data_IF_468469251311
#
_entry.id   IF_468469251311
#
_cell.length_a   1.000
_cell.length_b   1.000
_cell.length_c   1.000
_cell.angle_alpha   90.00
_cell.angle_beta   90.00
_cell.angle_gamma   90.00
#
_symmetry.space_group_name_H-M   'P 1'
#
loop_
_entity.id
_entity.type
_entity.pdbx_description
1 polymer ?
#
# COMPACT_ATOMS: atom_id res chain seq x y z
N UNK A 1 15.69 26.18 -34.23
CA UNK A 1 16.59 25.17 -34.07
C UNK A 1 17.17 24.98 -32.80
N UNK A 2 16.48 25.17 -31.97
CA UNK A 2 17.32 24.70 -30.54
C UNK A 2 16.16 24.34 -28.99
N UNK A 3 15.74 23.79 -28.87
CA UNK A 3 15.02 23.02 -27.90
C UNK A 3 15.05 21.28 -27.61
N UNK A 4 15.57 21.15 -26.84
CA UNK A 4 15.98 19.57 -26.60
C UNK A 4 17.75 18.90 -26.13
N UNK A 5 17.55 19.40 -24.87
CA UNK A 5 18.91 18.96 -24.54
C UNK A 5 18.81 19.56 -23.00
N UNK A 6 18.22 19.22 -22.11
CA UNK A 6 18.14 19.78 -20.59
C UNK A 6 17.42 18.74 -19.71
N UNK A 7 17.09 17.76 -19.71
CA UNK A 7 16.55 16.75 -19.02
C UNK A 7 17.42 15.17 -18.82
N UNK A 8 18.65 15.40 -18.79
CA UNK A 8 19.28 14.25 -18.80
C UNK A 8 20.67 14.90 -18.02
N UNK A 9 20.82 15.23 -16.91
CA UNK A 9 21.37 15.40 -15.78
C UNK A 9 21.10 15.71 -14.31
N UNK A 10 20.97 14.40 -13.74
CA UNK A 10 21.24 14.15 -12.66
C UNK A 10 20.83 12.92 -12.03
N UNK A 11 21.45 11.84 -12.89
CA UNK A 11 21.77 10.35 -12.26
C UNK A 11 23.19 10.47 -12.44
N UNK A 12 24.08 10.68 -11.88
CA UNK A 12 25.60 10.05 -11.39
C UNK A 12 25.65 10.18 -10.21
N UNK A 13 25.90 8.86 -9.91
CA UNK A 13 26.67 8.68 -8.25
C UNK A 13 26.31 8.26 -7.25
N UNK A 14 25.31 7.20 -7.17
CA UNK A 14 25.39 6.26 -5.66
C UNK A 14 25.34 4.89 -6.26
N UNK A 15 26.60 4.17 -5.86
CA UNK A 15 26.89 2.78 -6.10
C UNK A 15 27.02 2.60 -4.25
N UNK A 16 26.46 1.54 -3.98
CA UNK A 16 26.46 1.23 -2.56
C UNK A 16 24.91 1.98 -2.50
N UNK A 17 23.67 0.75 -1.93
CA UNK A 17 22.75 1.31 -1.52
C UNK A 17 22.93 1.35 -0.12
N UNK A 18 22.76 2.14 0.57
CA UNK A 18 22.68 2.98 2.21
C UNK A 18 21.59 2.78 2.21
N UNK A 19 20.47 2.01 2.85
CA UNK A 19 19.68 1.69 3.66
C UNK A 19 19.26 2.98 4.30
N UNK A 20 18.37 3.77 3.92
CA UNK A 20 18.27 4.98 5.12
C UNK A 20 18.48 4.79 6.26
N UNK A 21 18.63 5.66 6.92
CA UNK A 21 18.80 5.74 8.59
C UNK A 21 17.10 4.99 9.37
N UNK A 22 16.32 5.04 8.54
CA UNK A 22 14.76 5.02 8.99
C UNK A 22 14.21 4.44 7.75
N UNK A 23 13.45 3.83 7.94
CA UNK A 23 12.02 2.81 6.65
C UNK A 23 11.33 3.14 7.34
N UNK A 24 9.95 3.66 6.82
CA UNK A 24 8.54 3.73 6.71
C UNK A 24 7.90 2.80 6.13
N UNK A 25 7.27 1.64 6.79
CA UNK A 25 6.06 1.18 6.41
C UNK A 25 4.72 1.30 6.26
N UNK A 26 4.12 1.36 5.46
CA UNK A 26 2.59 1.68 5.13
C UNK A 26 1.58 0.66 4.66
N UNK A 27 1.14 0.24 5.71
CA UNK A 27 0.16 -1.16 5.36
C UNK A 27 -0.67 -0.23 5.36
N UNK A 28 -1.81 -0.60 4.48
CA UNK A 28 -3.26 -0.23 3.95
C UNK A 28 -4.44 -1.84 4.07
N UNK A 29 -4.91 -2.03 4.99
CA UNK A 29 -5.95 -3.16 4.81
C UNK A 29 -7.16 -2.75 4.05
N UNK A 30 -7.24 -3.15 3.03
CA UNK A 30 -7.76 -3.03 2.08
C UNK A 30 -8.99 -4.44 1.89
N UNK A 31 -10.65 -3.89 2.70
CA UNK A 31 -11.10 -4.84 2.99
C UNK A 31 -12.61 -5.00 1.65
N UNK A 32 -13.05 -5.93 1.27
CA UNK A 32 -14.17 -6.03 0.19
C UNK A 32 -13.49 -5.70 -1.31
N UNK A 33 -12.60 -6.02 -1.18
CA UNK A 33 -12.09 -6.06 -2.70
C UNK A 33 -12.26 -6.95 -3.66
N UNK A 34 -13.12 -6.56 -4.52
CA UNK A 34 -13.76 -7.69 -5.63
C UNK A 34 -12.65 -8.64 -6.55
N UNK A 35 -13.42 -9.89 -6.42
CA UNK A 35 -12.74 -10.70 -7.79
C UNK A 35 -11.46 -9.30 -9.02
N UNK A 36 -12.61 -8.86 -9.60
CA UNK A 36 -12.35 -7.90 -10.82
C UNK A 36 -11.03 -6.81 -10.17
N UNK A 37 -11.22 -6.38 -9.37
CA UNK A 37 -10.35 -5.81 -8.89
C UNK A 37 -8.52 -6.29 -8.50
N UNK A 38 -8.55 -7.44 -7.35
CA UNK A 38 -7.30 -8.14 -7.61
C UNK A 38 -7.41 -9.06 -8.35
N UNK A 39 -7.88 -8.95 -9.73
CA UNK A 39 -7.63 -9.79 -11.21
C UNK A 39 -6.87 -8.38 -11.52
N UNK A 40 -6.75 -7.18 -11.76
CA UNK A 40 -6.16 -6.24 -12.50
C UNK A 40 -7.70 -5.74 -13.83
N UNK A 41 -8.37 -6.42 -13.21
CA UNK A 41 -9.52 -6.35 -14.07
C UNK A 41 -10.71 -4.70 -13.85
N UNK A 42 -10.14 -3.34 -14.06
CA UNK A 42 -11.03 -2.71 -13.77
C UNK A 42 -10.99 -1.72 -14.86
N UNK A 43 -11.86 -0.18 -15.08
CA UNK A 43 -11.54 0.57 -15.89
C UNK A 43 -11.07 1.48 -15.40
N UNK A 44 -9.81 2.12 -15.97
CA UNK A 44 -8.61 3.36 -15.20
C UNK A 44 -9.65 4.54 -15.55
N UNK A 45 -10.44 4.81 -16.54
CA UNK A 45 -11.56 5.94 -16.58
C UNK A 45 -12.35 6.11 -15.62
N UNK A 46 -12.96 4.64 -14.67
CA UNK A 46 -14.36 4.96 -13.45
C UNK A 46 -13.28 4.00 -12.33
N UNK A 47 -12.68 5.05 -12.05
CA UNK A 47 -11.61 4.21 -10.20
C UNK A 47 -12.57 4.42 -9.37
N UNK A 48 -13.34 5.02 -9.04
CA UNK A 48 -14.66 4.91 -8.27
C UNK A 48 -15.48 3.16 -8.28
N UNK A 49 -15.18 2.66 -9.33
CA UNK A 49 -15.93 1.29 -8.95
C UNK A 49 -14.61 0.49 -8.53
N UNK A 50 -15.54 -0.19 -7.47
CA UNK A 50 -14.46 -1.09 -6.78
C UNK A 50 -13.01 -0.18 -5.78
N UNK A 51 -13.67 1.11 -5.89
CA UNK A 51 -12.73 1.73 -5.19
C UNK A 51 -11.17 1.96 -5.11
N UNK A 52 -11.02 1.62 -6.38
CA UNK A 52 -9.55 1.97 -6.96
C UNK A 52 -8.98 3.51 -6.38
N UNK A 53 -9.76 4.18 -6.65
CA UNK A 53 -9.64 5.92 -6.29
C UNK A 53 -9.00 5.53 -5.12
N UNK A 54 -9.39 4.71 -3.91
CA UNK A 54 -8.39 5.08 -2.67
C UNK A 54 -7.15 4.24 -2.61
N UNK A 55 -7.43 3.15 -3.23
CA UNK A 55 -5.52 2.61 -3.47
C UNK A 55 -4.63 2.92 -3.65
N UNK A 56 -5.19 4.05 -4.62
CA UNK A 56 -4.46 5.05 -5.87
C UNK A 56 -3.91 6.04 -5.01
N UNK A 57 -4.66 6.89 -3.89
CA UNK A 57 -4.48 8.08 -3.75
C UNK A 57 -3.68 7.49 -2.38
N UNK A 58 -3.61 6.00 -1.40
CA UNK A 58 -2.98 5.92 -0.83
C UNK A 58 -1.45 5.79 -1.47
N UNK A 59 -1.23 5.27 -2.09
CA UNK A 59 -0.19 5.03 -2.91
C UNK A 59 0.85 6.49 -2.60
N UNK A 60 -0.19 7.92 -3.67
CA UNK A 60 0.09 8.76 -3.77
C UNK A 60 0.29 9.73 -2.98
N UNK A 61 -0.30 9.09 -1.42
CA UNK A 61 0.01 9.51 -0.17
C UNK A 61 1.31 9.34 0.29
N UNK A 62 1.24 7.99 0.35
CA UNK A 62 2.21 7.59 0.75
C UNK A 62 4.04 7.61 -0.05
N UNK A 63 4.29 8.26 -1.00
CA UNK A 63 4.79 8.14 -1.96
C UNK A 63 5.87 9.57 -2.30
N UNK A 64 5.16 10.42 -2.69
CA UNK A 64 5.14 11.88 -2.86
C UNK A 64 5.36 12.77 -2.36
N UNK A 65 6.80 13.37 -2.42
CA UNK A 65 6.66 14.96 -1.84
C UNK A 65 7.08 15.97 -3.11
N UNK A 66 7.10 17.37 -2.94
CA UNK A 66 7.26 18.02 -3.99
C UNK A 66 8.01 18.05 -5.05
N UNK A 67 9.02 17.59 -4.58
CA UNK A 67 10.78 17.10 -5.44
C UNK A 67 10.74 15.54 -5.53
N UNK A 68 10.16 14.60 -5.70
CA UNK A 68 10.23 13.94 -5.61
C UNK A 68 9.24 12.57 -5.04
N UNK A 69 10.18 11.13 -4.67
CA UNK A 69 9.65 10.08 -3.93
C UNK A 69 9.98 9.73 -2.72
N UNK A 70 9.59 9.72 -1.69
CA UNK A 70 10.15 8.92 -0.26
C UNK A 70 10.71 7.76 -1.00
N UNK A 71 12.22 7.84 -1.09
CA UNK A 71 12.86 6.15 -1.21
C UNK A 71 13.12 5.49 -0.25
N UNK A 72 12.48 5.88 1.57
CA UNK A 72 12.43 5.21 2.59
C UNK A 72 11.12 5.21 2.62
N UNK A 73 9.94 5.18 1.61
CA UNK A 73 8.69 4.71 2.45
C UNK A 73 8.55 3.07 1.26
N UNK A 74 7.99 2.13 2.03
CA UNK A 74 7.02 1.17 1.47
C UNK A 74 5.83 0.84 1.37
N UNK A 75 4.58 0.99 0.81
CA UNK A 75 3.31 0.98 0.81
C UNK A 75 2.76 -0.47 0.88
N UNK A 76 2.50 -0.82 1.23
CA UNK A 76 1.82 -2.29 1.41
C UNK A 76 0.35 -2.09 1.19
N UNK A 77 -0.30 -3.00 -0.07
CA UNK A 77 -2.31 -2.50 -0.05
C UNK A 77 -2.22 -4.10 0.09
N UNK A 78 -2.84 -4.92 1.34
CA UNK A 78 -3.34 -5.84 1.39
C UNK A 78 -4.86 -6.52 0.98
N UNK A 79 -5.00 -6.97 -0.22
CA UNK A 79 -6.36 -7.02 -0.74
C UNK A 79 -7.01 -8.57 -0.21
N UNK A 80 -7.77 -8.41 0.74
CA UNK A 80 -8.94 -8.86 1.47
C UNK A 80 -10.12 -9.08 0.61
N UNK A 81 -10.82 -10.41 0.28
CA UNK A 81 -10.32 -11.49 0.99
C UNK A 81 -9.22 -12.40 0.05
N UNK A 82 -8.49 -11.81 -0.76
CA UNK A 82 -7.99 -12.81 -1.89
C UNK A 82 -6.35 -13.07 -1.36
N UNK A 83 -5.58 -12.62 -0.12
CA UNK A 83 -4.83 -12.78 0.42
C UNK A 83 -3.32 -12.63 -0.54
N UNK A 84 -3.75 -11.27 -1.32
CA UNK A 84 -2.44 -11.09 -2.01
C UNK A 84 -2.51 -9.52 -1.53
N UNK A 85 -1.19 -9.15 -1.52
CA UNK A 85 -0.52 -7.55 -1.79
C UNK A 85 0.36 -7.30 -2.39
N UNK A 86 -0.50 -5.90 -3.08
CA UNK A 86 0.83 -5.10 -3.97
C UNK A 86 1.69 -4.44 -2.92
N UNK A 87 3.03 -4.60 -2.87
CA UNK A 87 4.04 -3.80 -2.38
C UNK A 87 4.65 -2.71 -3.43
N UNK A 88 4.27 -1.50 -3.19
CA UNK A 88 5.04 -0.72 -3.58
C UNK A 88 6.55 0.27 -2.90
N UNK A 89 7.72 -0.09 -3.74
CA UNK A 89 8.88 0.58 -2.67
C UNK A 89 9.21 2.08 -3.45
N UNK A 90 9.70 2.83 -2.81
CA UNK A 90 9.56 4.39 -2.88
C UNK A 90 10.90 4.22 -3.62
N UNK A 91 11.73 3.23 -2.97
CA UNK A 91 13.40 3.48 -3.64
C UNK A 91 13.43 2.74 -5.01
N UNK A 92 12.44 1.98 -5.53
CA UNK A 92 12.59 1.07 -6.77
C UNK A 92 11.87 1.99 -7.31
N UNK A 93 10.80 2.56 -7.27
CA UNK A 93 9.51 3.28 -8.38
C UNK A 93 10.40 4.07 -9.62
N UNK A 94 10.03 3.68 -10.86
CA UNK A 94 10.67 5.22 -11.82
C UNK A 94 9.14 5.37 -12.93
N UNK A 95 9.07 6.89 -12.86
CA UNK A 95 8.26 6.69 -14.18
C UNK A 95 6.66 6.79 -13.92
N UNK A 96 6.44 6.65 -12.24
CA UNK A 96 5.14 6.93 -11.87
C UNK A 96 5.04 8.52 -11.69
N UNK A 97 3.63 8.86 -11.90
CA UNK A 97 3.23 10.13 -11.30
C UNK A 97 2.21 10.18 -10.81
N UNK A 98 1.72 11.48 -9.82
CA UNK A 98 1.19 11.26 -9.18
C UNK A 98 -0.18 11.15 -9.28
N UNK A 99 -0.78 11.65 -10.17
CA UNK A 99 -1.98 11.11 -10.73
C UNK A 99 -2.48 9.77 -10.41
N UNK A 100 -4.16 9.61 -9.94
CA UNK A 100 -4.68 8.34 -9.75
C UNK A 100 -4.99 7.65 -10.96
N UNK A 101 -4.58 7.92 -11.84
CA UNK A 101 -4.99 7.21 -12.87
C UNK A 101 -3.57 6.57 -13.30
N UNK A 102 -2.99 7.22 -13.77
CA UNK A 102 -1.36 6.71 -13.27
C UNK A 102 -0.83 5.37 -12.38
N UNK A 103 -1.04 5.73 -11.48
CA UNK A 103 -1.37 5.28 -10.35
C UNK A 103 -1.82 3.65 -9.97
N UNK A 104 -3.20 4.00 -11.13
CA UNK A 104 -4.33 3.06 -11.24
C UNK A 104 -3.77 2.20 -12.42
N UNK A 105 -2.83 2.37 -13.37
CA UNK A 105 -2.20 1.63 -14.74
C UNK A 105 -1.18 0.89 -13.89
N UNK A 106 -0.64 1.21 -13.35
CA UNK A 106 0.47 0.80 -12.32
C UNK A 106 -0.04 -0.42 -11.32
N UNK A 107 -1.05 -0.01 -10.45
CA UNK A 107 -2.15 -1.42 -9.93
C UNK A 107 -2.55 -2.43 -11.65
N UNK A 108 -2.90 -1.66 -11.75
CA UNK A 108 -4.15 -2.87 -13.17
C UNK A 108 -2.74 -3.91 -13.78
N UNK A 109 -1.10 -3.26 -14.39
CA UNK A 109 -0.74 -4.45 -14.34
C UNK A 109 0.40 -4.79 -13.43
N UNK A 110 0.32 -4.52 -12.16
CA UNK A 110 0.80 -5.44 -10.95
C UNK A 110 0.11 -6.51 -10.74
N UNK A 111 -1.73 -6.51 -10.98
CA UNK A 111 -2.35 -7.66 -10.41
C UNK A 111 -3.03 -8.27 -11.26
N UNK A 112 -2.96 -8.04 -12.99
CA UNK A 112 -2.74 -8.64 -14.21
C UNK A 112 -2.34 -10.12 -13.84
N UNK A 113 -3.19 -10.79 -13.37
CA UNK A 113 -2.61 -12.63 -13.80
C UNK A 113 -3.31 -13.05 -15.20
N UNK A 114 -3.07 -12.85 -16.04
CA UNK A 114 -3.34 -13.06 -17.27
C UNK A 114 -4.77 -12.81 -17.67
N UNK A 115 -5.73 -12.26 -16.82
CA UNK A 115 -7.02 -13.38 -16.99
C UNK A 115 -7.30 -14.65 -17.35
N UNK A 116 -6.52 -15.30 -15.99
CA UNK A 116 -6.37 -17.05 -16.01
C UNK A 116 -7.93 -17.56 -16.02
N UNK A 117 -7.59 -19.03 -16.65
CA UNK A 117 -8.47 -20.10 -16.43
C UNK A 117 -9.34 -20.27 -15.53
N UNK A 118 -8.98 -20.05 -14.15
CA UNK A 118 -9.98 -19.58 -13.07
C UNK A 118 -11.32 -18.59 -13.13
N UNK A 119 -10.88 -17.87 -13.89
CA UNK A 119 -11.59 -16.21 -13.66
C UNK A 119 -12.69 -16.72 -14.63
N UNK A 120 -12.52 -17.57 -15.86
CA UNK A 120 -13.38 -18.01 -16.80
C UNK A 120 -14.57 -18.98 -15.94
N UNK A 121 -14.18 -19.75 -15.19
CA UNK A 121 -14.91 -21.04 -14.54
C UNK A 121 -15.51 -20.30 -13.46
N UNK A 122 -15.34 -19.00 -12.83
CA UNK A 122 -16.30 -18.50 -11.25
C UNK A 122 -17.48 -18.03 -12.28
N UNK A 123 -17.12 -17.48 -13.32
CA UNK A 123 -18.42 -16.96 -13.95
C UNK A 123 -19.47 -17.69 -14.67
N UNK A 124 -19.14 -18.98 -14.51
CA UNK A 124 -19.98 -20.11 -14.95
C UNK A 124 -21.42 -20.72 -13.84
N UNK A 125 -20.57 -21.12 -13.06
CA UNK A 125 -21.11 -21.44 -11.90
C UNK A 125 -22.35 -20.35 -11.75
N UNK A 126 -22.51 -18.95 -11.98
CA UNK A 126 -23.32 -18.12 -11.68
C UNK A 126 -24.76 -18.02 -12.18
N UNK A 127 -24.65 -18.78 -13.46
CA UNK A 127 -25.79 -18.57 -14.31
C UNK A 127 -26.81 -19.69 -14.44
N UNK A 128 -27.13 -20.91 -13.44
CA UNK A 128 -27.28 -21.74 -14.11
C UNK A 128 -28.90 -22.03 -13.66
N UNK A 129 -29.72 -20.88 -13.84
CA UNK A 129 -31.28 -20.63 -13.36
C UNK A 129 -32.13 -20.79 -14.52
N UNK A 130 -32.39 -21.43 -15.46
CA UNK A 130 -32.68 -21.47 -16.36
C UNK A 130 -34.62 -21.12 -16.24
N UNK A 131 -34.88 -20.11 -15.66
CA UNK A 131 -36.58 -19.76 -16.07
C UNK A 131 -36.84 -19.54 -17.05
N UNK A 132 -38.26 -19.27 -17.69
CA UNK A 132 -38.78 -19.00 -18.68
C UNK A 132 -39.22 -18.06 -18.55
N UNK A 133 -39.04 -16.88 -19.46
CA UNK A 133 -39.16 -15.36 -19.62
C UNK A 133 -40.07 -14.41 -20.27
N UNK A 134 -40.35 -13.43 -19.73
CA UNK A 134 -41.35 -12.87 -20.05
C UNK A 134 -41.04 -11.04 -20.79
N UNK A 135 -42.08 -10.22 -21.06
CA UNK A 135 -41.43 -9.06 -21.92
C UNK A 135 -40.30 -8.13 -21.12
N UNK A 136 -40.99 -7.67 -19.86
CA UNK A 136 -40.16 -7.24 -18.64
C UNK A 136 -38.54 -7.58 -18.31
N UNK A 137 -38.59 -8.99 -18.65
CA UNK A 137 -37.33 -9.25 -18.63
C UNK A 137 -36.40 -9.98 -19.62
N UNK A 138 -37.09 -9.65 -20.87
CA UNK A 138 -35.92 -8.96 -22.07
C UNK A 138 -35.17 -7.82 -22.34
N UNK A 139 -35.85 -7.12 -21.62
CA UNK A 139 -35.32 -5.29 -21.37
C UNK A 139 -33.74 -5.88 -20.13
N UNK A 140 -33.94 -6.72 -19.22
CA UNK A 140 -32.91 -7.30 -18.22
C UNK A 140 -31.85 -8.07 -18.65
N UNK A 141 -32.23 -8.76 -19.08
CA UNK A 141 -31.67 -9.79 -20.34
C UNK A 141 -30.76 -8.66 -22.02
N UNK A 142 -31.25 -8.06 -22.26
CA UNK A 142 -30.33 -7.22 -23.15
C UNK A 142 -29.13 -6.23 -22.20
N UNK A 143 -29.79 -5.56 -21.16
CA UNK A 143 -28.67 -5.04 -20.07
C UNK A 143 -27.53 -6.16 -19.75
N UNK A 144 -27.86 -7.31 -19.07
CA UNK A 144 -27.13 -8.27 -19.23
C UNK A 144 -25.83 -8.25 -19.73
N UNK A 145 -26.12 -8.81 -21.27
CA UNK A 145 -25.85 -9.14 -22.20
C UNK A 145 -24.63 -7.91 -22.57
N UNK A 146 -25.25 -6.59 -22.41
CA UNK A 146 -24.30 -5.90 -22.99
C UNK A 146 -23.09 -5.59 -22.00
N UNK A 147 -23.62 -5.34 -20.79
CA UNK A 147 -22.49 -5.49 -19.65
C UNK A 147 -21.30 -6.77 -20.09
N UNK A 148 -21.78 -7.90 -19.65
CA UNK A 148 -20.75 -8.89 -19.94
C UNK A 148 -19.86 -8.59 -21.51
N UNK A 149 -20.55 -8.17 -22.19
CA UNK A 149 -19.77 -7.70 -23.54
C UNK A 149 -18.91 -6.63 -23.44
N UNK A 150 -19.39 -5.75 -22.77
CA UNK A 150 -18.15 -4.33 -22.37
C UNK A 150 -17.27 -4.70 -21.45
N UNK A 151 -17.15 -5.58 -20.63
CA UNK A 151 -16.15 -6.28 -19.68
C UNK A 151 -15.16 -7.57 -20.15
N UNK A 152 -16.32 -8.24 -21.65
CA UNK A 152 -15.15 -9.42 -22.17
C UNK A 152 -14.31 -8.15 -23.28
N UNK A 153 -14.75 -6.47 -23.61
CA UNK A 153 -14.05 -6.24 -23.96
C UNK A 153 -12.82 -5.41 -23.61
N UNK A 154 -13.16 -4.98 -22.16
CA UNK A 154 -12.39 -4.37 -21.73
C UNK A 154 -11.34 -5.60 -20.76
N UNK A 155 -11.44 -6.49 -20.71
CA UNK A 155 -10.64 -8.10 -20.53
C UNK A 155 -9.33 -7.66 -21.67
N UNK A 156 -9.77 -7.84 -22.92
CA UNK A 156 -9.51 -7.70 -24.20
C UNK A 156 -8.29 -6.50 -24.42
N UNK A 157 -8.82 -5.44 -23.95
CA UNK A 157 -8.03 -3.97 -23.86
C UNK A 157 -6.80 -4.29 -22.66
N UNK A 158 -6.98 -4.44 -21.65
CA UNK A 158 -6.31 -4.98 -20.32
C UNK A 158 -4.91 -6.01 -21.04
N UNK A 159 -5.34 -7.32 -21.57
CA UNK A 159 -4.86 -8.00 -22.01
C UNK A 159 -3.83 -7.50 -23.19
N UNK A 160 -3.95 -6.74 -23.98
CA UNK A 160 -3.30 -6.24 -25.36
C UNK A 160 -2.01 -5.53 -24.02
N UNK A 161 -2.54 -4.32 -23.59
CA UNK A 161 -2.09 -3.56 -23.37
C UNK A 161 -1.28 -4.47 -22.42
N UNK A 162 -1.07 -5.20 -22.07
CA UNK A 162 0.40 -5.05 -20.50
C UNK A 162 0.98 -6.89 -21.59
N UNK A 163 0.84 -7.22 -22.76
CA UNK A 163 1.24 -8.31 -23.62
C UNK A 163 2.76 -8.12 -24.07
N UNK A 164 3.49 -8.95 -23.29
CA UNK A 164 4.89 -9.12 -23.36
C UNK A 164 5.37 -7.50 -22.56
N UNK A 165 4.54 -6.80 -21.45
CA UNK A 165 5.33 -6.17 -20.33
C UNK A 165 6.05 -6.75 -19.37
N UNK A 166 7.08 -6.14 -19.79
CA UNK A 166 8.01 -6.58 -17.80
C UNK A 166 7.04 -6.41 -16.65
N UNK A 167 7.63 -6.87 -15.38
CA UNK A 167 7.41 -6.27 -14.48
C UNK A 167 7.70 -4.70 -14.17
N UNK A 168 7.33 -4.10 -13.09
CA UNK A 168 7.00 -2.45 -13.19
C UNK A 168 8.48 -2.03 -11.51
N UNK A 169 9.57 -1.38 -12.09
CA UNK A 169 10.24 -1.25 -11.15
C UNK A 169 9.43 -0.67 -9.84
N UNK A 170 9.72 -1.51 -8.70
CA UNK A 170 9.29 -1.08 -7.44
C UNK A 170 7.74 -1.50 -7.23
N UNK A 171 7.14 -2.33 -7.99
CA UNK A 171 5.37 -2.89 -7.84
C UNK A 171 6.19 -4.01 -7.76
N UNK A 172 5.18 -5.17 -6.51
CA UNK A 172 5.54 -6.40 -6.52
C UNK A 172 4.28 -7.08 -5.98
N UNK A 173 3.91 -8.07 -6.28
CA UNK A 173 2.71 -9.24 -5.72
C UNK A 173 2.71 -10.15 -5.37
N UNK A 174 2.70 -9.80 -3.68
CA UNK A 174 3.54 -10.78 -2.88
C UNK A 174 1.63 -11.80 -3.01
N UNK A 175 2.05 -12.87 -2.82
CA UNK A 175 0.59 -13.88 -2.58
C UNK A 175 0.84 -14.79 -1.58
N UNK A 176 -0.76 -15.38 -1.05
CA UNK A 176 -0.65 -15.73 0.46
C UNK A 176 -0.58 -15.16 1.60
N UNK A 177 -0.57 -14.13 1.17
CA UNK A 177 0.07 -12.60 2.41
C UNK A 177 -0.89 -12.23 3.26
N UNK A 178 -1.19 -13.21 4.75
CA UNK A 178 -1.89 -12.62 5.55
C UNK A 178 -1.43 -11.67 6.41
N UNK A 179 -2.61 -10.69 7.02
CA UNK A 179 -2.27 -10.16 8.00
C UNK A 179 -1.25 -10.57 9.08
N UNK A 180 -1.32 -11.79 9.62
CA UNK A 180 -0.63 -12.32 10.91
C UNK A 180 0.44 -12.81 9.96
N UNK A 181 0.82 -13.44 9.36
CA UNK A 181 2.07 -13.17 8.78
C UNK A 181 3.20 -12.29 8.50
N UNK A 182 2.44 -11.55 7.87
CA UNK A 182 3.15 -10.20 8.01
C UNK A 182 3.35 -9.40 9.45
N UNK A 183 2.68 -9.40 10.31
CA UNK A 183 3.06 -9.44 11.86
C UNK A 183 4.08 -10.61 12.60
N UNK A 184 4.07 -11.59 12.01
CA UNK A 184 5.33 -12.43 12.49
C UNK A 184 6.37 -12.30 11.60
N UNK A 185 6.93 -11.91 10.33
CA UNK A 185 7.93 -11.04 9.93
C UNK A 185 8.14 -9.83 10.59
N UNK A 186 7.53 -8.82 10.72
CA UNK A 186 8.28 -7.62 11.67
C UNK A 186 8.96 -8.11 13.22
N UNK A 187 8.28 -8.88 14.10
CA UNK A 187 8.36 -9.96 15.11
C UNK A 187 9.86 -10.37 14.99
N UNK A 188 10.25 -11.26 13.98
CA UNK A 188 11.27 -11.79 13.44
C UNK A 188 11.99 -11.08 13.28
N UNK A 189 11.82 -9.56 12.32
CA UNK A 189 13.04 -8.85 12.19
C UNK A 189 13.83 -8.09 13.25
N UNK A 190 13.36 -7.69 14.17
CA UNK A 190 13.71 -7.20 15.53
C UNK A 190 14.22 -8.03 16.49
N UNK A 191 14.68 -9.22 16.68
CA UNK A 191 14.97 -10.38 17.40
C UNK A 191 16.90 -10.65 17.04
N UNK A 192 17.30 -9.31 16.12
CA UNK A 192 18.74 -10.14 15.66
C UNK A 192 19.83 -9.35 16.13
N UNK A 193 19.66 -8.21 17.08
CA UNK A 193 20.69 -7.29 17.41
C UNK A 193 20.70 -7.81 19.09
N UNK A 194 22.06 -8.28 19.94
CA UNK A 194 22.05 -8.41 20.81
C UNK A 194 21.58 -7.15 21.85
N UNK A 195 21.41 -7.29 22.80
CA UNK A 195 21.26 -6.82 24.72
C UNK A 195 20.88 -5.42 24.19
N UNK A 196 19.25 -5.41 23.84
CA UNK A 196 18.63 -3.94 24.34
C UNK A 196 17.89 -3.20 23.04
N UNK A 197 17.40 -3.93 22.29
CA UNK A 197 16.60 -3.95 20.98
C UNK A 197 15.04 -3.15 21.41
N UNK A 198 14.82 -1.90 20.84
CA UNK A 198 13.27 -1.62 21.32
C UNK A 198 12.58 -2.69 19.91
N UNK A 199 11.82 -3.10 20.76
CA UNK A 199 10.78 -4.36 19.63
C UNK A 199 10.42 -3.19 18.41
N UNK A 200 9.46 -3.92 17.67
CA UNK A 200 9.31 -3.53 16.21
C UNK A 200 8.61 -2.43 16.23
N UNK A 201 8.19 -0.93 15.80
CA UNK A 201 7.78 -0.15 15.87
C UNK A 201 6.16 -0.33 14.91
N UNK A 202 4.99 -0.67 15.62
CA UNK A 202 4.38 -1.07 15.14
C UNK A 202 3.15 -0.19 15.63
N UNK A 203 2.12 0.83 14.71
CA UNK A 203 1.06 1.56 15.19
C UNK A 203 0.16 1.07 14.39
N UNK A 204 -1.33 0.56 14.66
CA UNK A 204 -2.72 0.73 14.61
C UNK A 204 -3.34 1.83 14.48
N UNK A 205 -3.45 2.56 13.42
CA UNK A 205 -4.51 3.87 13.26
C UNK A 205 -5.68 3.54 14.01
N UNK A 206 -6.32 3.83 14.73
CA UNK A 206 -7.55 4.40 15.57
C UNK A 206 -8.05 6.08 16.01
N UNK A 207 -9.46 6.36 16.09
CA UNK A 207 -9.29 7.33 16.67
C UNK A 207 -9.60 7.36 18.21
N UNK A 208 -9.61 6.64 19.20
CA UNK A 208 -9.52 5.96 20.37
C UNK A 208 -8.15 5.73 20.85
N UNK A 209 -6.91 5.49 19.64
CA UNK A 209 -5.71 5.56 20.23
C UNK A 209 -5.50 6.65 20.78
N UNK A 210 -4.36 6.44 21.74
CA UNK A 210 -3.35 7.38 22.11
C UNK A 210 -2.42 8.62 21.23
N UNK A 211 -2.69 9.73 21.44
CA UNK A 211 -2.04 10.93 20.54
C UNK A 211 -0.82 10.80 19.81
N UNK A 212 -0.46 9.93 18.87
CA UNK A 212 0.50 9.45 17.82
C UNK A 212 1.83 11.11 18.34
N UNK A 213 1.27 11.82 18.33
CA UNK A 213 2.75 13.05 18.71
C UNK A 213 2.88 13.26 19.80
N UNK A 214 2.53 12.28 20.92
CA UNK A 214 2.99 12.45 22.28
C UNK A 214 3.92 11.42 22.15
N UNK A 215 3.11 10.31 21.63
CA UNK A 215 4.27 9.10 21.51
C UNK A 215 5.40 9.44 21.25
N UNK A 216 5.18 10.22 19.49
CA UNK A 216 7.16 10.58 19.02
C UNK A 216 7.87 11.48 19.85
N UNK A 217 6.70 12.44 20.66
CA UNK A 217 7.88 13.19 21.58
C UNK A 217 8.66 12.55 22.73
N UNK A 218 7.77 11.70 23.25
CA UNK A 218 8.36 10.83 24.25
C UNK A 218 9.75 9.90 24.00
N UNK A 219 9.36 9.51 22.98
CA UNK A 219 10.91 8.86 22.22
C UNK A 219 11.63 9.58 21.70
N UNK A 220 11.62 11.03 21.22
CA UNK A 220 12.19 11.89 20.73
C UNK A 220 13.18 12.23 22.05
N UNK A 221 12.58 12.64 23.29
CA UNK A 221 13.00 13.16 24.27
C UNK A 221 14.09 11.99 25.26
N UNK A 222 13.58 10.55 25.13
CA UNK A 222 14.34 9.40 25.32
C UNK A 222 15.75 9.50 25.00
N UNK A 223 15.51 9.43 23.24
CA UNK A 223 16.30 9.03 22.34
C UNK A 223 17.42 10.75 22.47
N UNK A 224 16.87 11.42 23.01
CA UNK A 224 18.06 12.69 23.24
C UNK A 224 18.98 12.44 24.54
N UNK A 225 18.56 11.94 25.48
CA UNK A 225 19.12 11.39 26.81
C UNK A 225 19.73 10.43 26.59
N UNK A 226 19.36 9.13 26.20
CA UNK A 226 20.84 8.30 25.68
C UNK A 226 21.78 8.75 25.03
N UNK A 227 21.44 9.74 23.88
CA UNK A 227 23.02 10.31 23.50
C UNK A 227 23.49 11.75 24.10
N UNK A 228 22.85 11.69 25.41
CA UNK A 228 23.95 12.99 26.09
C UNK A 228 24.59 12.29 27.15
N UNK A 229 24.16 11.11 27.24
CA UNK A 229 24.98 10.37 28.17
C UNK A 229 25.85 8.91 27.97
N UNK A 230 26.16 9.23 26.80
CA UNK A 230 27.01 8.36 25.43
C UNK A 230 28.49 9.29 25.32
N UNK A 231 29.07 9.08 26.25
CA UNK A 231 30.24 9.65 25.99
C UNK A 231 31.50 9.33 25.22
N UNK A 232 32.34 9.14 23.95
CA UNK A 232 32.96 9.47 23.04
C UNK A 232 33.36 7.77 22.57
N UNK A 233 33.11 7.68 20.95
CA UNK A 233 33.59 6.45 20.51
C UNK A 233 33.03 5.08 19.74
N UNK A 234 32.00 5.60 19.51
CA UNK A 234 30.91 4.90 18.56
C UNK A 234 30.98 5.32 17.15
N UNK A 235 32.14 4.51 16.54
CA UNK A 235 32.35 4.60 14.82
C UNK A 235 30.49 3.51 14.68
N UNK A 236 29.67 4.30 13.36
CA UNK A 236 28.92 3.20 13.13
C UNK A 236 28.40 2.57 12.77
N UNK A 237 27.25 2.36 14.36
CA UNK A 237 26.23 1.59 13.91
C UNK A 237 24.54 2.04 13.51
N UNK A 238 24.87 2.73 12.53
CA UNK A 238 23.43 3.86 12.40
C UNK A 238 22.29 2.76 12.63
N UNK A 239 21.37 2.15 13.45
CA UNK A 239 20.69 1.45 13.75
C UNK A 239 19.24 1.63 12.75
N UNK A 240 19.02 1.33 12.01
CA UNK A 240 17.84 1.30 10.79
C UNK A 240 16.75 1.78 11.28
N UNK A 241 16.11 2.33 11.87
CA UNK A 241 14.98 2.85 12.80
C UNK A 241 13.53 2.45 11.24
N UNK A 242 12.71 1.20 11.87
CA UNK A 242 11.64 0.57 10.77
C UNK A 242 10.77 0.96 11.68
N UNK A 243 9.45 1.93 11.09
CA UNK A 243 8.11 2.46 11.44
C UNK A 243 7.26 1.52 10.59
N UNK A 244 6.76 0.90 11.25
CA UNK A 244 5.15 0.42 10.42
C UNK A 244 3.55 0.86 10.90
N UNK A 245 3.11 1.42 10.48
CA UNK A 245 1.83 2.30 10.09
C UNK A 245 0.87 1.52 9.47
N UNK A 246 -0.20 0.59 10.45
CA UNK A 246 -1.29 -0.04 9.88
C UNK A 246 -2.78 0.90 10.26
N UNK A 247 -3.14 0.56 8.81
CA UNK A 247 -4.79 1.91 8.83
C UNK A 247 -5.81 0.75 7.89
N UNK A 248 -6.87 1.35 7.69
CA UNK A 248 -7.66 0.39 7.00
C UNK A 248 -8.15 1.63 6.22
N UNK A 249 -8.88 0.57 5.04
CA UNK A 249 -9.28 1.45 3.91
C UNK A 249 -10.76 2.46 4.28
N UNK A 250 -11.40 2.40 3.41
CA UNK A 250 -12.41 3.37 3.11
C UNK A 250 -13.94 2.78 4.82
N UNK A 251 -13.36 1.28 4.49
CA UNK A 251 -14.56 0.36 5.83
C UNK A 251 -13.99 0.28 6.78
N UNK A 252 -12.39 1.01 6.99
CA UNK A 252 -11.75 0.57 8.58
C UNK A 252 -11.56 -0.72 8.48
N UNK A 253 -11.40 -1.39 9.69
CA UNK A 253 -10.63 -2.67 9.93
C UNK A 253 -12.07 -4.00 9.54
N UNK A 254 -11.72 -5.08 9.16
CA UNK A 254 -12.60 -6.19 9.49
C UNK A 254 -12.52 -6.47 11.33
N UNK A 255 -13.62 -6.83 11.80
CA UNK A 255 -13.28 -7.37 13.08
C UNK A 255 -12.40 -8.29 13.88
N UNK A 256 -12.06 -9.29 12.99
CA UNK A 256 -10.74 -10.00 13.10
C UNK A 256 -9.71 -9.69 12.52
N UNK A 257 -9.36 -8.52 12.08
CA UNK A 257 -8.70 -7.87 11.78
C UNK A 257 -7.99 -7.15 13.21
N UNK A 258 -9.16 -6.25 13.42
CA UNK A 258 -9.05 -5.00 14.73
C UNK A 258 -8.73 -6.03 15.96
N UNK A 259 -9.20 -6.94 15.98
CA UNK A 259 -8.97 -8.58 17.59
C UNK A 259 -7.59 -9.00 17.32
N UNK A 260 -7.04 -9.38 15.92
CA UNK A 260 -6.18 -9.46 15.86
C UNK A 260 -4.83 -8.57 15.80
N UNK A 261 -4.59 -7.55 15.81
CA UNK A 261 -3.98 -6.13 15.67
C UNK A 261 -4.23 -5.45 17.52
N UNK A 262 -4.93 -5.52 18.26
CA UNK A 262 -4.81 -5.29 19.51
C UNK A 262 -4.94 -6.67 20.57
N UNK A 263 -4.62 -7.58 19.57
CA UNK A 263 -4.29 -8.88 20.27
C UNK A 263 -2.81 -9.42 20.49
N UNK A 264 -1.62 -7.96 19.54
CA UNK A 264 -0.67 -8.01 19.21
C UNK A 264 0.32 -7.61 20.32
N UNK A 265 1.10 -8.19 21.22
CA UNK A 265 1.63 -6.75 22.19
C UNK A 265 2.37 -6.15 21.68
N UNK A 266 3.43 -6.39 20.49
CA UNK A 266 3.98 -4.84 20.07
C UNK A 266 3.48 -3.89 18.97
N UNK A 267 1.72 -4.14 18.59
CA UNK A 267 1.12 -3.08 17.73
C UNK A 267 0.34 -2.47 19.07
N UNK A 268 1.13 -0.58 18.64
CA UNK A 268 0.14 0.04 19.85
C UNK A 268 -0.34 0.80 18.63
N UNK A 269 -2.17 1.34 19.50
CA UNK A 269 -2.85 1.98 19.07
C UNK A 269 -2.58 3.47 19.35
N UNK A 270 -2.91 3.93 18.48
CA UNK A 270 -2.90 5.46 18.05
C UNK A 270 -3.38 5.92 17.19
N UNK A 271 -3.62 7.37 17.80
CA UNK A 271 -4.84 8.66 17.04
C UNK A 271 -3.83 9.76 16.62
N UNK A 272 -4.80 10.47 15.41
CA UNK A 272 -4.32 11.32 14.39
C UNK A 272 -5.21 12.47 14.85
N UNK A 273 -5.78 11.82 15.47
CA UNK A 273 -7.37 13.48 16.07
C UNK A 273 -8.52 12.95 16.53
N UNK A 274 -9.62 14.06 16.12
CA UNK A 274 -10.95 13.39 16.95
C UNK A 274 -12.02 13.62 15.96
N UNK A 275 -11.51 13.23 14.79
CA UNK A 275 -12.12 13.04 13.20
C UNK A 275 -11.33 12.17 12.71
N UNK A 276 -12.62 11.50 11.82
CA UNK A 276 -12.58 10.65 10.84
C UNK A 276 -11.90 10.71 9.56
N UNK A 277 -10.55 10.80 9.33
CA UNK A 277 -9.78 11.27 8.20
C UNK A 277 -10.22 10.33 6.80
N UNK A 278 -9.85 10.41 5.85
CA UNK A 278 -9.17 9.63 4.64
C UNK A 278 -8.50 8.53 5.00
N UNK A 279 -8.06 7.36 4.75
CA UNK A 279 -6.65 6.88 4.33
C UNK A 279 -5.88 7.55 4.05
N UNK A 280 -5.90 8.02 3.25
CA UNK A 280 -4.87 9.27 2.25
C UNK A 280 -4.14 10.04 3.36
N UNK A 281 -5.43 10.83 3.63
CA UNK A 281 -4.71 11.99 4.55
C UNK A 281 -4.43 11.68 5.70
N UNK A 282 -4.78 10.39 6.36
CA UNK A 282 -3.82 9.60 7.76
C UNK A 282 -2.20 9.21 7.25
N UNK A 283 -2.31 8.76 5.91
CA UNK A 283 -0.45 8.78 5.71
C UNK A 283 -0.07 10.16 5.66
N UNK A 284 -0.75 10.97 5.22
CA UNK A 284 -0.23 12.67 4.88
C UNK A 284 0.34 13.19 6.62
N UNK A 285 -0.73 12.78 7.36
CA UNK A 285 -0.46 13.39 8.44
C UNK A 285 0.63 12.56 9.32
N UNK A 286 0.44 11.04 9.19
CA UNK A 286 1.72 10.44 9.67
C UNK A 286 3.17 10.65 9.82
N UNK A 287 3.02 10.72 7.62
CA UNK A 287 4.24 11.50 7.32
C UNK A 287 4.82 12.62 8.08
N UNK A 288 3.95 13.72 8.20
CA UNK A 288 4.49 14.77 8.71
C UNK A 288 5.28 14.65 10.19
N UNK A 289 4.30 13.95 10.81
CA UNK A 289 4.88 13.82 12.61
C UNK A 289 6.26 12.41 12.11
N UNK A 290 6.27 11.91 11.56
CA UNK A 290 7.80 11.44 11.21
C UNK A 290 8.69 11.58 10.55
N UNK A 291 8.78 13.06 9.72
CA UNK A 291 9.06 13.78 9.27
C UNK A 291 10.06 14.60 10.12
N UNK A 292 9.27 14.88 11.32
CA UNK A 292 9.90 16.05 12.69
C UNK A 292 10.86 15.06 12.78
N UNK A 293 10.79 13.66 13.21
CA UNK A 293 10.92 12.62 14.05
C UNK A 293 12.65 12.55 13.28
N UNK A 294 12.32 12.53 12.52
CA UNK A 294 13.65 11.93 11.23
C UNK A 294 14.64 12.93 10.79
N UNK A 295 13.78 14.09 10.89
CA UNK A 295 14.72 15.39 10.24
C UNK A 295 15.95 15.76 11.58
N UNK A 296 15.82 14.90 12.80
CA UNK A 296 16.80 14.89 14.02
C UNK A 296 18.06 14.20 13.80
N UNK A 297 18.29 13.32 12.86
CA UNK A 297 19.18 11.86 12.65
C UNK A 297 20.18 12.51 11.31
#
# INVERSE_FOLDING_TARGET
TSKGRDVEMLVRGSSILDDPPAHRNIVVLCHEVSNDVANGIFDVNNLLKGRVDVLARCVSSALWVSNGVRADTTIYLMLSPHNITVEVRGSRVRSLTPDERTVALYLQRTLWNGGGKDYVDSQRNDTGGREILSSSTMTKGKTLRDARKGREAMIRRIRVSHRGKASLPGFVLLREERLQARLDELASSSSGADDGDEGPIVWMLSETGDPLWELLEGWKREQQSKRASSTSNAKENRMTTTATLILGNQLGYSARDEELLRGTPFVREVSLGSLSLLTSQCIAVAHHYLDRLFELE
#
